data_IF_792511198540
#
_entry.id   IF_792511198540
#
_cell.length_a   1.000
_cell.length_b   1.000
_cell.length_c   1.000
_cell.angle_alpha   90.00
_cell.angle_beta   90.00
_cell.angle_gamma   90.00
#
_symmetry.space_group_name_H-M   'P 1'
#
loop_
_entity.id
_entity.type
_entity.pdbx_description
1 polymer ?
#
# COMPACT_ATOMS: atom_id res chain seq x y z
N UNK A 1 9.39 11.30 -12.59
CA UNK A 1 8.85 10.66 -12.62
C UNK A 1 8.95 9.16 -11.64
N UNK A 2 7.44 8.85 -10.25
CA UNK A 2 7.37 8.14 -9.37
C UNK A 2 7.17 6.94 -9.74
N UNK A 3 7.23 5.53 -9.32
CA UNK A 3 6.95 4.86 -8.80
C UNK A 3 7.09 3.74 -7.43
N UNK A 4 5.15 4.64 -6.89
CA UNK A 4 4.85 3.79 -6.04
C UNK A 4 4.49 2.91 -5.93
N UNK A 5 5.47 1.79 -5.44
CA UNK A 5 4.57 0.30 -5.13
C UNK A 5 4.34 0.10 -3.62
N UNK A 6 3.24 0.47 -3.34
CA UNK A 6 2.79 -0.25 -2.15
C UNK A 6 2.75 -1.53 -2.73
N UNK A 7 3.18 -2.61 -2.03
CA UNK A 7 3.77 -4.02 -2.41
C UNK A 7 2.15 -4.89 -2.68
N UNK A 8 1.81 -4.48 -3.79
CA UNK A 8 0.34 -5.06 -3.94
C UNK A 8 1.04 -6.34 -5.10
N UNK A 9 1.55 -6.93 -3.86
CA UNK A 9 2.19 -8.46 -4.43
C UNK A 9 0.78 -9.23 -4.21
N UNK A 10 -0.08 -8.95 -3.12
CA UNK A 10 -1.49 -9.35 -2.63
C UNK A 10 -2.45 -8.39 -2.34
N UNK A 11 -2.98 -7.38 -2.67
CA UNK A 11 -4.40 -6.58 -2.82
C UNK A 11 -5.39 -7.39 -3.79
N UNK A 12 -4.78 -8.55 -4.42
CA UNK A 12 -6.16 -9.45 -4.61
C UNK A 12 -6.13 -10.33 -3.53
N UNK A 13 -8.03 -10.09 -3.44
CA UNK A 13 -8.70 -10.81 -2.11
C UNK A 13 -8.70 -12.10 -2.87
N UNK A 14 -7.60 -12.12 -1.93
CA UNK A 14 -7.19 -13.75 -2.21
C UNK A 14 -7.84 -14.25 -0.23
N UNK A 15 -8.70 -15.60 -1.00
CA UNK A 15 -9.41 -16.34 -0.37
C UNK A 15 -8.50 -16.88 1.31
N UNK A 16 -7.28 -16.31 1.48
CA UNK A 16 -6.41 -16.31 2.99
C UNK A 16 -6.67 -14.85 3.88
N UNK A 17 -6.75 -14.01 3.02
CA UNK A 17 -6.30 -12.41 3.52
C UNK A 17 -8.10 -12.14 4.48
N UNK A 18 -9.28 -12.57 3.91
CA UNK A 18 -10.53 -12.95 4.18
C UNK A 18 -10.66 -13.46 5.66
N UNK A 19 -9.76 -14.89 6.00
CA UNK A 19 -9.49 -15.44 6.94
C UNK A 19 -9.18 -14.22 8.22
N UNK A 20 -8.09 -13.40 7.77
CA UNK A 20 -7.00 -12.83 8.98
C UNK A 20 -7.91 -11.72 9.22
N UNK A 21 -7.91 -11.14 8.23
CA UNK A 21 -8.92 -9.38 8.53
C UNK A 21 -10.28 -9.75 9.11
N UNK A 22 -10.77 -10.66 9.98
CA UNK A 22 -12.53 -10.21 10.45
C UNK A 22 -12.31 -9.69 11.82
N UNK A 23 -12.40 -8.31 11.17
CA UNK A 23 -13.63 -7.77 12.31
C UNK A 23 -14.53 -7.56 10.95
N UNK A 24 -15.70 -8.56 11.68
CA UNK A 24 -17.34 -8.37 10.94
C UNK A 24 -17.90 -7.20 10.54
N UNK A 25 -17.65 -5.78 11.31
CA UNK A 25 -18.12 -4.59 11.41
C UNK A 25 -18.05 -3.71 10.66
N UNK A 26 -16.46 -3.49 10.37
CA UNK A 26 -15.95 -2.54 9.41
C UNK A 26 -16.24 -2.68 7.64
N UNK A 27 -16.39 -4.18 7.49
CA UNK A 27 -16.39 -5.08 6.45
C UNK A 27 -18.33 -5.22 5.65
N UNK A 28 -19.22 -5.29 7.02
CA UNK A 28 -20.84 -4.74 7.05
C UNK A 28 -20.80 -3.65 6.13
N UNK A 29 -20.21 -2.64 7.02
CA UNK A 29 -20.84 -0.97 6.51
C UNK A 29 -20.20 -0.52 5.29
N UNK A 30 -18.76 -0.62 4.96
CA UNK A 30 -18.69 -0.55 3.22
C UNK A 30 -19.30 -1.03 2.39
N UNK A 31 -20.08 -2.40 2.17
CA UNK A 31 -21.07 -3.41 1.82
C UNK A 31 -22.81 -2.73 1.98
N UNK A 32 -22.90 -1.55 3.11
CA UNK A 32 -24.09 -1.54 2.98
C UNK A 32 -24.15 0.11 2.28
N UNK A 33 -23.35 0.61 2.51
CA UNK A 33 -22.91 1.90 1.43
C UNK A 33 -23.09 1.93 0.36
N UNK A 34 -21.90 1.16 -0.28
CA UNK A 34 -22.23 0.70 -1.77
C UNK A 34 -22.99 0.23 -2.00
N UNK A 35 -23.71 -0.47 -1.52
CA UNK A 35 -25.12 -1.27 -1.98
C UNK A 35 -26.43 0.23 -1.88
N UNK A 36 -26.38 0.96 -1.31
CA UNK A 36 -27.41 1.66 -1.10
C UNK A 36 -27.72 2.48 -1.98
N UNK A 37 -29.04 2.61 -2.53
CA UNK A 37 -29.73 3.05 -3.73
C UNK A 37 -29.27 4.28 -4.28
N UNK A 38 -29.29 5.43 -3.43
CA UNK A 38 -29.28 7.09 -3.46
C UNK A 38 -27.30 6.93 -3.71
N UNK A 39 -26.46 6.30 -2.85
CA UNK A 39 -25.22 6.07 -3.07
C UNK A 39 -24.63 5.65 -4.53
N UNK A 40 -25.57 4.98 -4.82
CA UNK A 40 -24.97 4.14 -6.28
C UNK A 40 -25.58 5.11 -7.55
N UNK A 41 -27.22 5.83 -7.03
CA UNK A 41 -27.20 6.55 -7.82
C UNK A 41 -26.42 8.25 -8.31
N UNK A 42 -25.84 8.62 -6.88
CA UNK A 42 -25.27 9.58 -6.78
C UNK A 42 -23.91 9.39 -7.72
N UNK A 43 -23.09 8.21 -7.33
CA UNK A 43 -22.13 7.86 -7.97
C UNK A 43 -21.88 7.27 -9.56
N UNK A 44 -23.53 7.36 -9.77
CA UNK A 44 -23.46 7.32 -11.59
C UNK A 44 -23.62 6.04 -11.75
N UNK A 45 -23.79 4.87 -10.72
CA UNK A 45 -24.16 3.40 -11.41
C UNK A 45 -25.41 2.74 -11.74
N UNK A 46 -25.68 3.10 -13.29
CA UNK A 46 -26.46 2.58 -14.02
C UNK A 46 -27.66 1.34 -13.60
N UNK A 47 -28.67 1.37 -13.14
CA UNK A 47 -29.62 0.68 -13.24
C UNK A 47 -29.51 -0.75 -14.23
N UNK A 48 -29.43 -2.41 -13.78
CA UNK A 48 -29.18 -3.17 -14.35
C UNK A 48 -27.81 -3.56 -14.64
N UNK A 49 -27.10 -2.62 -14.52
CA UNK A 49 -25.29 -3.01 -15.17
C UNK A 49 -24.62 -4.06 -14.23
N UNK A 50 -24.44 -3.38 -12.49
CA UNK A 50 -23.70 -4.26 -11.66
C UNK A 50 -25.04 -4.80 -10.50
N UNK A 51 -24.97 -5.77 -10.71
CA UNK A 51 -26.30 -6.12 -9.60
C UNK A 51 -26.35 -5.85 -8.02
N UNK A 52 -24.96 -6.24 -7.46
CA UNK A 52 -24.42 -6.19 -6.14
C UNK A 52 -23.51 -5.97 -6.37
N UNK A 53 -22.75 -4.68 -5.54
CA UNK A 53 -21.53 -4.45 -5.20
C UNK A 53 -21.26 -5.58 -3.91
N UNK A 54 -19.44 -6.27 -4.15
CA UNK A 54 -18.85 -6.73 -3.53
C UNK A 54 -17.32 -6.40 -3.75
N UNK A 55 -16.98 -6.31 -2.38
CA UNK A 55 -15.52 -5.92 -2.06
C UNK A 55 -14.56 -7.05 -3.32
N UNK A 56 -15.08 -8.28 -3.09
CA UNK A 56 -14.00 -8.85 -3.34
C UNK A 56 -14.91 -10.05 -4.24
N UNK A 57 -14.57 -9.83 -5.77
CA UNK A 57 -14.89 -11.06 -6.78
C UNK A 57 -14.01 -12.13 -7.02
N UNK A 58 -13.96 -12.82 -6.09
CA UNK A 58 -13.62 -14.71 -6.37
C UNK A 58 -13.86 -15.40 -7.64
N UNK A 59 -15.48 -15.05 -8.70
CA UNK A 59 -15.74 -15.67 -9.56
C UNK A 59 -14.97 -15.31 -11.12
N UNK A 60 -13.71 -14.07 -10.85
CA UNK A 60 -13.32 -13.78 -12.08
C UNK A 60 -11.85 -14.69 -12.57
N UNK A 61 -12.09 -15.61 -13.69
CA UNK A 61 -11.41 -16.33 -14.15
C UNK A 61 -9.84 -15.39 -13.75
N UNK A 62 -8.58 -16.05 -12.92
CA UNK A 62 -7.52 -15.28 -12.93
C UNK A 62 -6.21 -16.39 -12.83
N UNK A 63 -5.42 -15.74 -13.87
CA UNK A 63 -4.07 -17.24 -13.79
C UNK A 63 -3.56 -16.21 -13.75
N UNK A 64 -2.30 -16.70 -13.03
CA UNK A 64 -1.29 -16.66 -11.96
C UNK A 64 -0.06 -17.07 -12.87
N UNK A 65 0.22 -16.29 -13.94
CA UNK A 65 1.34 -16.28 -15.13
C UNK A 65 3.03 -15.73 -14.59
N UNK A 66 2.73 -14.50 -13.76
CA UNK A 66 3.66 -14.01 -13.43
C UNK A 66 4.44 -14.35 -12.05
N UNK A 67 5.21 -14.56 -11.68
CA UNK A 67 6.20 -15.61 -10.69
C UNK A 67 6.72 -14.72 -9.57
N UNK A 68 7.42 -13.37 -10.31
CA UNK A 68 8.08 -12.81 -9.63
C UNK A 68 8.31 -10.76 -10.33
N UNK A 69 8.06 -9.89 -9.44
CA UNK A 69 7.95 -8.80 -10.27
C UNK A 69 9.65 -7.98 -10.20
N UNK A 70 10.45 -8.74 -9.96
CA UNK A 70 12.01 -8.40 -9.28
C UNK A 70 12.48 -7.61 -10.53
N UNK A 71 12.16 -8.59 -11.66
CA UNK A 71 12.98 -7.99 -12.88
C UNK A 71 12.21 -6.44 -13.64
N UNK A 72 10.57 -6.65 -13.24
CA UNK A 72 10.24 -5.61 -13.99
C UNK A 72 10.76 -4.25 -12.94
N UNK A 73 10.90 -3.95 -11.98
CA UNK A 73 11.34 -3.31 -10.66
C UNK A 73 12.69 -3.02 -11.27
N UNK A 74 13.38 -4.11 -11.88
CA UNK A 74 14.84 -3.57 -11.65
C UNK A 74 14.96 -3.28 -13.51
N UNK A 75 14.25 -3.49 -14.34
CA UNK A 75 14.22 -2.37 -15.48
C UNK A 75 13.58 -0.99 -15.10
N UNK A 76 12.30 -0.90 -13.94
CA UNK A 76 12.08 0.40 -13.71
C UNK A 76 13.46 1.18 -13.30
N UNK A 77 13.81 1.02 -12.38
CA UNK A 77 15.68 1.22 -11.73
C UNK A 77 16.36 1.63 -12.62
N UNK A 78 16.30 0.98 -13.89
CA UNK A 78 17.59 1.08 -15.03
C UNK A 78 17.07 2.70 -15.89
N UNK A 79 15.83 2.69 -15.90
CA UNK A 79 15.29 3.80 -16.27
C UNK A 79 15.32 5.60 -16.05
N UNK A 80 15.69 5.44 -14.26
CA UNK A 80 16.06 6.36 -13.55
C UNK A 80 14.16 6.45 -12.90
N UNK A 81 13.29 5.56 -13.08
CA UNK A 81 12.48 5.83 -12.02
C UNK A 81 12.55 5.51 -10.58
N UNK A 82 11.87 6.44 -9.96
CA UNK A 82 12.27 6.29 -7.99
C UNK A 82 10.87 5.45 -7.82
N UNK A 83 11.55 4.63 -6.68
CA UNK A 83 10.59 3.55 -6.18
C UNK A 83 10.05 4.17 -4.33
N UNK A 84 9.03 3.75 -4.39
CA UNK A 84 8.68 3.97 -2.80
C UNK A 84 8.08 2.59 -2.49
N UNK A 85 8.54 1.84 -1.58
CA UNK A 85 7.80 0.72 -1.77
C UNK A 85 7.77 0.67 0.63
N UNK A 86 6.30 0.25 1.19
CA UNK A 86 6.12 0.07 1.96
C UNK A 86 5.62 -0.73 3.09
N UNK A 87 5.40 -1.15 4.10
CA UNK A 87 5.05 -2.53 4.47
C UNK A 87 4.65 -2.02 6.15
N UNK A 88 3.44 -2.53 6.83
CA UNK A 88 3.34 -2.51 7.87
C UNK A 88 3.89 -3.45 8.79
N UNK A 89 4.36 -3.31 9.88
CA UNK A 89 5.17 -4.39 10.75
C UNK A 89 4.15 -5.75 11.50
N UNK A 90 2.96 -5.47 11.60
CA UNK A 90 1.95 -5.93 11.68
C UNK A 90 0.96 -7.17 10.96
N UNK A 91 1.61 -7.01 9.60
CA UNK A 91 1.20 -7.80 8.48
C UNK A 91 1.55 -8.89 8.77
N UNK A 92 1.13 -10.09 8.68
CA UNK A 92 1.40 -11.23 9.26
C UNK A 92 1.18 -11.97 7.47
N UNK A 93 0.22 -11.51 6.75
CA UNK A 93 -0.10 -11.95 5.42
C UNK A 93 1.19 -12.06 4.47
N UNK A 94 1.90 -10.58 4.16
CA UNK A 94 2.99 -10.03 3.71
C UNK A 94 3.64 -9.17 4.95
N UNK A 95 4.49 -10.03 5.53
CA UNK A 95 5.48 -9.41 6.57
C UNK A 95 6.90 -9.06 5.83
N UNK A 96 6.75 -7.64 6.71
CA UNK A 96 7.49 -6.46 5.70
C UNK A 96 9.08 -7.38 5.89
N UNK A 97 9.62 -8.69 6.41
CA UNK A 97 10.54 -9.20 6.38
C UNK A 97 10.76 -10.04 5.01
N UNK A 98 9.57 -10.32 4.51
CA UNK A 98 9.41 -11.10 3.43
C UNK A 98 9.55 -9.95 2.13
N UNK A 99 9.08 -8.61 2.65
CA UNK A 99 9.79 -7.38 1.99
C UNK A 99 11.08 -7.17 1.43
N UNK A 100 11.85 -7.24 2.60
CA UNK A 100 13.15 -6.55 2.68
C UNK A 100 13.91 -7.84 2.09
N UNK A 101 13.36 -9.54 2.09
CA UNK A 101 14.36 -10.40 1.35
C UNK A 101 13.95 -9.50 0.06
N UNK A 102 12.81 -9.55 -0.52
CA UNK A 102 12.84 -9.64 -2.09
C UNK A 102 13.58 -7.89 -2.30
N UNK A 103 13.38 -6.93 -1.83
CA UNK A 103 14.68 -5.70 -1.65
C UNK A 103 15.67 -5.95 -1.94
N UNK A 104 16.32 -6.80 -1.13
CA UNK A 104 17.62 -7.50 -1.15
C UNK A 104 18.07 -7.98 -2.56
N UNK A 105 16.98 -9.12 -3.11
CA UNK A 105 17.06 -9.67 -4.57
C UNK A 105 17.34 -8.94 -5.98
N UNK A 106 17.06 -7.64 -5.39
CA UNK A 106 17.38 -6.45 -6.52
C UNK A 106 18.83 -5.81 -6.30
N UNK A 107 19.63 -6.22 -5.28
CA UNK A 107 21.15 -6.07 -5.39
C UNK A 107 21.42 -4.53 -5.22
N UNK A 108 20.51 -3.52 -4.74
CA UNK A 108 20.84 -2.57 -4.53
C UNK A 108 22.11 -2.01 -3.25
N UNK A 109 22.55 -1.02 -3.44
CA UNK A 109 23.53 -0.52 -2.37
C UNK A 109 22.77 -0.04 -1.19
N UNK A 110 22.99 -0.12 0.20
CA UNK A 110 22.19 0.49 1.03
C UNK A 110 22.82 2.08 0.80
N UNK A 111 22.19 3.05 1.05
CA UNK A 111 22.93 4.59 1.15
C UNK A 111 22.45 5.33 2.24
N UNK A 112 21.65 4.84 3.18
CA UNK A 112 21.23 5.15 4.24
C UNK A 112 20.59 3.93 5.17
N UNK A 113 21.29 3.76 6.38
CA UNK A 113 20.76 2.55 7.18
C UNK A 113 19.41 3.04 7.90
N UNK A 114 18.37 1.57 8.40
CA UNK A 114 17.90 1.44 8.77
C UNK A 114 18.13 2.82 10.12
N UNK A 115 16.68 3.60 10.30
CA UNK A 115 16.60 4.63 10.52
C UNK A 115 15.05 4.69 11.09
N UNK A 116 14.94 5.70 12.21
CA UNK A 116 13.35 5.63 12.77
C UNK A 116 13.14 7.13 11.77
N UNK A 117 11.87 6.61 11.47
CA UNK A 117 10.84 7.89 10.74
C UNK A 117 10.15 8.86 12.07
N UNK A 118 9.77 9.58 11.81
CA UNK A 118 8.80 10.40 13.26
C UNK A 118 7.30 10.80 12.42
N UNK A 119 6.51 10.97 12.76
CA UNK A 119 5.04 11.18 12.92
C UNK A 119 4.62 12.07 14.04
N UNK A 120 4.24 13.12 14.11
CA UNK A 120 3.39 13.44 15.47
C UNK A 120 4.14 13.56 17.12
N UNK A 121 5.69 13.74 16.50
CA UNK A 121 6.26 13.49 17.90
C UNK A 121 6.61 12.10 17.95
N UNK A 122 6.03 11.50 17.82
CA UNK A 122 6.34 9.44 18.12
C UNK A 122 6.74 8.98 16.72
N UNK A 123 7.74 8.05 17.39
CA UNK A 123 8.22 6.75 16.17
C UNK A 123 6.83 6.18 14.96
N UNK A 124 6.74 6.65 13.96
CA UNK A 124 5.54 6.13 13.37
C UNK A 124 6.05 4.93 12.28
N UNK A 125 7.58 4.44 12.32
CA UNK A 125 8.23 3.51 11.54
C UNK A 125 9.55 3.32 11.53
N UNK A 126 10.10 2.76 10.10
CA UNK A 126 11.58 2.52 9.96
C UNK A 126 11.63 3.30 8.38
N UNK A 127 13.14 3.44 7.87
CA UNK A 127 13.19 3.49 6.94
C UNK A 127 14.91 3.27 6.53
N UNK A 128 14.90 2.86 5.02
CA UNK A 128 15.87 2.25 4.40
C UNK A 128 15.53 3.03 2.99
N UNK A 129 17.16 3.57 2.85
CA UNK A 129 17.41 4.37 1.24
C UNK A 129 18.55 3.66 0.61
N UNK A 130 18.18 3.35 -0.74
CA UNK A 130 18.99 2.82 -1.69
C UNK A 130 19.17 3.55 -2.81
N UNK A 131 20.82 2.85 -3.27
CA UNK A 131 21.22 4.00 -3.96
C UNK A 131 20.83 4.21 -5.53
N UNK A 132 19.58 3.19 -6.21
CA UNK A 132 18.77 4.06 -6.95
C UNK A 132 17.66 4.50 -6.92
N UNK A 133 17.72 5.26 -5.67
CA UNK A 133 16.53 6.12 -5.25
C UNK A 133 15.11 5.12 -4.94
N UNK A 134 15.58 3.88 -4.28
CA UNK A 134 14.82 3.53 -3.80
C UNK A 134 14.08 3.74 -2.40
N UNK A 135 13.21 3.60 -1.84
CA UNK A 135 13.12 3.90 0.32
C UNK A 135 12.22 3.00 0.52
N UNK A 136 12.47 2.27 1.38
CA UNK A 136 11.96 1.25 1.58
C UNK A 136 11.29 1.71 2.99
N UNK A 137 9.69 2.03 3.52
CA UNK A 137 9.18 2.25 5.09
C UNK A 137 8.56 1.22 5.76
N UNK A 138 8.63 0.68 7.10
CA UNK A 138 7.88 -0.11 8.01
C UNK A 138 6.86 1.24 8.13
N UNK A 139 5.85 1.08 8.50
CA UNK A 139 4.58 1.70 9.85
C UNK A 139 4.41 0.60 10.60
N UNK A 140 4.71 1.64 11.61
CA UNK A 140 4.81 0.80 13.22
C UNK A 140 3.00 0.92 13.36
N UNK A 141 2.15 -0.07 13.80
CA UNK A 141 1.38 -0.81 14.26
C UNK A 141 0.56 -1.03 12.50
N UNK A 142 1.38 -0.61 11.65
CA UNK A 142 0.55 -1.66 10.59
C UNK A 142 0.26 -2.65 10.16
N UNK A 143 -1.04 -2.96 9.46
CA UNK A 143 -1.75 -4.56 9.13
C UNK A 143 -2.16 -4.12 7.67
N UNK A 144 -2.13 -5.41 7.37
CA UNK A 144 -2.67 -5.63 5.70
C UNK A 144 -4.08 -5.04 5.64
N UNK A 145 -5.00 -4.63 6.82
CA UNK A 145 -6.31 -4.51 7.21
C UNK A 145 -6.43 -3.35 7.92
N UNK A 146 -6.20 -2.11 7.21
CA UNK A 146 -5.86 -0.82 7.67
C UNK A 146 -7.20 -0.78 9.02
N UNK A 147 -6.10 -0.46 9.96
CA UNK A 147 -7.39 0.21 11.42
C UNK A 147 -7.00 1.70 11.14
N UNK A 148 -7.78 2.42 11.95
CA UNK A 148 -7.93 4.05 12.09
C UNK A 148 -6.55 4.51 12.45
N UNK A 149 -6.29 3.72 13.68
CA UNK A 149 -4.81 4.44 14.26
C UNK A 149 -3.61 4.30 12.48
N UNK A 150 -3.56 3.23 12.09
CA UNK A 150 -2.75 2.95 10.88
C UNK A 150 -3.05 4.32 9.67
N UNK A 151 -3.88 4.47 9.68
CA UNK A 151 -4.28 5.58 8.49
C UNK A 151 -3.71 6.57 8.88
N UNK A 152 -3.50 7.36 9.69
CA UNK A 152 -2.93 8.35 10.43
C UNK A 152 -1.36 8.57 10.06
N UNK A 153 -0.90 7.49 10.51
CA UNK A 153 0.34 6.76 9.86
C UNK A 153 0.71 6.59 8.73
N UNK A 154 -0.24 5.92 7.74
CA UNK A 154 -0.03 6.07 6.36
C UNK A 154 -0.07 7.53 5.73
N UNK A 155 -0.76 8.49 6.31
CA UNK A 155 -1.00 9.49 6.02
C UNK A 155 0.33 10.55 5.87
N UNK A 156 0.34 10.51 7.12
CA UNK A 156 2.07 11.14 7.51
C UNK A 156 2.73 10.35 6.75
N UNK A 157 3.00 9.34 6.31
CA UNK A 157 4.22 8.43 5.46
C UNK A 157 4.11 9.43 4.20
N UNK A 158 2.41 9.42 3.37
CA UNK A 158 2.74 10.19 2.60
C UNK A 158 3.33 11.45 2.39
N UNK A 159 2.19 12.06 3.20
CA UNK A 159 3.08 13.35 3.73
C UNK A 159 4.66 13.81 3.75
N UNK A 160 5.30 12.95 4.63
CA UNK A 160 6.72 13.29 4.63
C UNK A 160 7.24 12.67 3.79
N UNK A 161 6.89 11.56 2.91
CA UNK A 161 7.34 11.57 1.52
C UNK A 161 7.14 12.55 0.04
N UNK A 162 6.26 13.00 0.50
CA UNK A 162 6.52 14.57 -0.73
C UNK A 162 7.31 15.65 -0.15
N UNK A 163 7.56 15.56 1.41
CA UNK A 163 8.14 16.89 1.64
C UNK A 163 9.54 16.32 1.43
N UNK A 164 10.08 15.20 1.51
CA UNK A 164 11.53 14.03 1.63
C UNK A 164 11.66 14.22 -0.05
N UNK A 165 11.02 13.69 -0.49
CA UNK A 165 11.03 13.56 -2.29
C UNK A 165 10.55 14.47 -2.92
N UNK A 166 9.47 15.50 -3.03
CA UNK A 166 9.52 16.47 -3.71
C UNK A 166 9.66 17.77 -3.71
N UNK A 167 11.17 17.91 -2.63
CA UNK A 167 11.15 19.55 -1.99
C UNK A 167 10.37 21.01 -3.35
N UNK A 168 10.02 20.16 -4.60
CA UNK A 168 9.09 21.49 -5.44
C UNK A 168 7.62 21.61 -5.72
N UNK A 169 7.04 20.77 -4.44
CA UNK A 169 5.57 20.71 -4.52
C UNK A 169 5.09 21.64 -3.76
N UNK A 170 4.35 22.65 -3.70
CA UNK A 170 4.12 23.72 -2.35
C UNK A 170 2.79 22.72 -1.78
N UNK A 171 2.93 22.06 -0.68
CA UNK A 171 1.76 21.56 0.11
C UNK A 171 1.09 22.87 -0.04
N UNK A 172 -0.02 23.23 -1.05
CA UNK A 172 -0.79 23.80 -0.28
C UNK A 172 -2.31 22.52 -0.26
N UNK A 173 -2.40 22.50 1.05
CA UNK A 173 -4.23 21.93 1.90
C UNK A 173 -3.92 21.88 3.16
N UNK A 174 -4.47 23.27 3.66
CA UNK A 174 -4.68 23.24 5.11
C UNK A 174 -6.16 22.82 5.04
N UNK A 175 -6.95 21.83 5.21
CA UNK A 175 -8.10 22.14 5.58
C UNK A 175 -8.02 20.54 6.92
#
# INVERSE_FOLDING_TARGET
PYFILNFIQHCLCHHYIHKYCMHEEGYSMSSIWANNRAVRETLGVHKGTVPVWVRCNHGTPYTTDIRSSVEYHRSLAKRGYRSLIYSGDHDMTVPFIGTQAWIRSLRFAVVDQWRPWYATGQVAGFTTLYANNLTFATVKDGSLCEGEGESDASWSLFAWMCLVHLPTLPFALSF
#
